data_IF_630244581049
#
_entry.id   IF_630244581049
#
_cell.length_a   1.000
_cell.length_b   1.000
_cell.length_c   1.000
_cell.angle_alpha   90.00
_cell.angle_beta   90.00
_cell.angle_gamma   90.00
#
_symmetry.space_group_name_H-M   'P 1'
#
loop_
_entity.id
_entity.type
_entity.pdbx_description
1 polymer ?
#
# COMPACT_ATOMS: atom_id res chain seq x y z
N UNK A 1 19.21 3.37 -13.71
CA UNK A 1 19.67 4.25 -13.09
C UNK A 1 18.24 5.78 -12.86
N UNK A 2 17.80 5.77 -11.47
CA UNK A 2 16.88 6.62 -11.14
C UNK A 2 17.02 7.89 -11.40
N UNK A 3 16.98 8.66 -12.31
CA UNK A 3 16.77 10.17 -12.54
C UNK A 3 16.90 10.89 -11.01
N UNK A 4 17.35 12.07 -10.66
CA UNK A 4 17.59 12.71 -9.56
C UNK A 4 16.18 13.38 -9.11
N UNK A 5 14.91 13.43 -9.69
CA UNK A 5 14.26 13.76 -9.42
C UNK A 5 13.03 12.55 -9.04
N UNK A 6 13.57 11.40 -9.94
CA UNK A 6 12.93 10.52 -9.41
C UNK A 6 12.76 9.86 -7.95
N UNK A 7 14.25 10.33 -7.61
CA UNK A 7 14.90 9.78 -6.27
C UNK A 7 14.41 10.57 -5.03
N UNK A 8 14.21 11.80 -5.44
CA UNK A 8 13.79 13.09 -4.44
C UNK A 8 12.21 12.91 -4.03
N UNK A 9 11.47 12.67 -5.64
CA UNK A 9 9.94 12.26 -5.08
C UNK A 9 9.82 10.93 -4.38
N UNK A 10 10.24 10.29 -4.99
CA UNK A 10 10.36 8.83 -4.07
C UNK A 10 10.83 9.04 -2.51
N UNK A 11 12.23 9.79 -2.27
CA UNK A 11 12.10 10.04 -0.76
C UNK A 11 11.50 10.37 0.10
N UNK A 12 10.91 11.49 -0.65
CA UNK A 12 9.73 12.81 -0.20
C UNK A 12 8.55 12.48 0.40
N UNK A 13 7.81 10.98 -0.73
CA UNK A 13 6.86 10.94 -0.33
C UNK A 13 6.41 9.36 -0.65
N UNK A 14 7.37 8.47 -0.87
CA UNK A 14 7.04 7.06 -0.60
C UNK A 14 8.11 6.33 0.45
N UNK A 15 9.44 6.73 0.85
CA UNK A 15 9.86 6.02 1.78
C UNK A 15 9.40 6.48 3.26
N UNK A 16 9.62 5.60 3.78
CA UNK A 16 8.87 5.52 5.58
C UNK A 16 10.41 6.15 6.12
N UNK A 17 9.55 7.12 6.98
CA UNK A 17 10.75 7.08 7.77
C UNK A 17 11.21 5.82 8.82
N UNK A 18 12.64 5.00 8.80
CA UNK A 18 13.11 4.30 9.70
C UNK A 18 13.23 4.77 11.58
N UNK A 19 13.31 6.21 11.78
CA UNK A 19 13.51 6.50 13.24
C UNK A 19 12.54 7.30 13.28
N UNK A 20 12.13 7.72 14.60
CA UNK A 20 10.71 8.56 15.30
C UNK A 20 11.34 10.05 14.96
N UNK A 21 13.13 10.51 15.10
CA UNK A 21 13.33 11.68 14.39
C UNK A 21 13.25 12.30 12.93
N UNK A 22 12.68 10.96 12.13
CA UNK A 22 12.70 11.22 10.79
C UNK A 22 13.79 12.02 10.04
N UNK A 23 14.93 11.43 10.30
CA UNK A 23 16.06 11.16 9.74
C UNK A 23 16.55 10.68 8.58
N UNK A 24 16.73 9.28 9.00
CA UNK A 24 16.63 8.55 8.24
C UNK A 24 15.07 7.93 7.53
N UNK A 25 15.33 7.62 6.46
CA UNK A 25 14.54 6.67 6.04
C UNK A 25 14.50 5.40 4.66
N UNK A 26 13.49 4.60 4.00
CA UNK A 26 13.90 3.64 3.32
C UNK A 26 14.51 3.76 2.49
N UNK A 27 15.17 2.75 1.65
CA UNK A 27 15.71 2.96 0.49
C UNK A 27 14.58 2.52 -0.57
N UNK A 28 14.74 2.82 -1.87
CA UNK A 28 13.79 2.09 -2.64
C UNK A 28 13.67 0.69 -2.48
N UNK A 29 14.77 -0.15 -2.65
CA UNK A 29 14.31 -1.89 -2.59
C UNK A 29 13.66 -2.35 -0.95
N UNK A 30 14.08 -1.10 0.15
CA UNK A 30 13.16 -1.68 1.12
C UNK A 30 11.57 -1.03 1.27
N UNK A 31 11.32 -0.08 0.70
CA UNK A 31 9.95 0.40 0.11
C UNK A 31 9.14 -0.74 -0.89
N UNK A 32 9.82 -1.35 -1.75
CA UNK A 32 9.65 -2.22 -2.32
C UNK A 32 9.53 -3.58 -1.71
N UNK A 33 10.27 -4.10 -0.80
CA UNK A 33 10.12 -5.21 -0.26
C UNK A 33 9.05 -5.53 0.93
N UNK A 34 8.80 -3.78 1.21
CA UNK A 34 7.64 -4.08 2.27
C UNK A 34 6.01 -3.93 1.75
N UNK A 35 5.81 -3.63 -0.05
CA UNK A 35 4.98 -3.82 -0.68
C UNK A 35 4.61 -5.21 -0.89
N UNK A 36 5.83 -6.24 -1.22
CA UNK A 36 5.89 -7.09 -1.60
C UNK A 36 5.18 -8.23 -0.55
N UNK A 37 5.87 -7.84 1.02
CA UNK A 37 5.18 -8.33 2.08
C UNK A 37 4.09 -8.35 2.48
N UNK A 38 3.11 -6.94 1.56
CA UNK A 38 2.13 -6.84 1.96
C UNK A 38 1.05 -7.91 1.14
N UNK A 39 1.82 -7.88 -0.78
CA UNK A 39 0.60 -8.74 -0.89
C UNK A 39 0.58 -10.04 -0.85
N UNK A 40 1.99 -10.86 -0.43
CA UNK A 40 1.86 -11.71 0.26
C UNK A 40 1.21 -11.82 1.71
N UNK A 41 1.20 -11.26 2.45
CA UNK A 41 0.14 -11.00 2.93
C UNK A 41 -1.21 -11.42 2.73
N UNK A 42 -1.91 -10.26 1.98
CA UNK A 42 -3.10 -10.40 1.29
C UNK A 42 -3.30 -11.47 0.89
N UNK A 43 -1.95 -12.41 0.16
CA UNK A 43 -3.06 -13.32 -1.16
C UNK A 43 -2.74 -14.78 0.10
N UNK A 44 -1.99 -14.97 1.17
CA UNK A 44 -2.17 -15.48 1.91
C UNK A 44 -3.14 -15.86 2.63
N UNK A 45 -3.66 -14.40 3.17
CA UNK A 45 -5.18 -14.31 4.12
C UNK A 45 -6.30 -14.21 2.78
N UNK A 46 -6.47 -14.36 2.06
CA UNK A 46 -7.49 -14.41 0.96
C UNK A 46 -7.46 -16.07 0.68
N UNK A 47 -6.99 -16.90 0.67
CA UNK A 47 -6.35 -18.41 0.40
C UNK A 47 -6.73 -19.42 2.12
N UNK A 48 -6.57 -18.51 2.95
CA UNK A 48 -6.85 -18.75 4.21
C UNK A 48 -5.10 -19.80 4.54
N UNK A 49 -4.32 -19.62 3.94
CA UNK A 49 -3.39 -20.68 3.97
C UNK A 49 -2.03 -19.74 4.07
N UNK A 50 -1.29 -20.16 5.15
CA UNK A 50 0.42 -19.46 5.25
C UNK A 50 1.38 -20.04 3.60
N UNK A 51 0.83 -20.81 2.81
CA UNK A 51 2.02 -20.99 2.27
C UNK A 51 1.65 -20.60 0.74
N UNK A 52 2.18 -20.05 0.14
CA UNK A 52 2.23 -19.66 -1.37
C UNK A 52 2.92 -20.42 -2.38
N UNK A 53 2.01 -21.44 -3.41
CA UNK A 53 2.47 -21.94 -4.85
C UNK A 53 3.89 -21.64 -5.51
N UNK A 54 4.57 -22.61 -5.84
CA UNK A 54 6.06 -22.30 -6.68
C UNK A 54 5.67 -20.76 -7.51
N UNK A 55 4.28 -20.77 -8.79
CA UNK A 55 3.60 -20.30 -9.22
C UNK A 55 3.07 -18.77 -8.49
N UNK A 56 2.74 -18.64 -7.39
CA UNK A 56 2.51 -17.29 -6.58
C UNK A 56 3.98 -16.62 -6.48
N UNK A 57 4.94 -17.47 -5.87
CA UNK A 57 6.37 -17.33 -5.50
C UNK A 57 6.79 -15.98 -6.67
N UNK A 58 6.72 -17.18 -7.89
CA UNK A 58 6.94 -16.50 -8.94
C UNK A 58 6.64 -15.45 -9.52
N UNK A 59 5.38 -14.81 -9.16
CA UNK A 59 4.54 -13.87 -9.82
C UNK A 59 4.80 -12.91 -8.93
N UNK A 60 5.09 -13.19 -7.17
CA UNK A 60 5.41 -12.14 -6.77
C UNK A 60 7.12 -11.58 -6.61
N UNK A 61 8.06 -12.51 -7.33
CA UNK A 61 9.26 -12.30 -7.51
C UNK A 61 9.59 -10.98 -8.94
N UNK A 62 8.31 -11.35 -9.93
CA UNK A 62 8.13 -10.97 -11.39
C UNK A 62 7.90 -9.07 -10.51
N UNK A 63 6.59 -9.39 -10.19
CA UNK A 63 6.28 -7.46 -9.85
C UNK A 63 7.61 -7.20 -8.98
N UNK A 64 7.94 -7.69 -8.02
CA UNK A 64 9.25 -7.55 -7.49
C UNK A 64 10.58 -6.76 -8.60
N UNK A 65 10.58 -7.43 -9.26
CA UNK A 65 11.85 -6.90 -10.20
C UNK A 65 11.12 -5.82 -11.15
N UNK A 66 9.71 -5.63 -11.63
CA UNK A 66 9.43 -4.92 -12.14
C UNK A 66 9.25 -3.48 -11.21
N UNK A 67 8.82 -3.40 -10.01
CA UNK A 67 8.34 -2.29 -9.06
C UNK A 67 10.13 -1.99 -8.94
N UNK A 68 11.17 -2.72 -8.70
CA UNK A 68 12.35 -2.31 -8.54
C UNK A 68 12.94 -1.18 -10.03
N UNK A 69 13.04 -2.47 -11.08
CA UNK A 69 12.96 -1.76 -12.20
C UNK A 69 13.11 -0.64 -12.56
N UNK A 70 11.43 0.04 -11.83
CA UNK A 70 10.59 1.14 -12.17
C UNK A 70 10.06 0.76 -13.47
N UNK A 71 9.51 -0.13 -14.00
CA UNK A 71 9.02 -0.54 -15.55
C UNK A 71 7.17 -0.67 -14.54
N UNK A 72 6.79 -0.70 -13.97
CA UNK A 72 5.45 -0.73 -13.00
C UNK A 72 5.56 -0.03 -11.89
N UNK A 73 4.37 0.52 -11.25
CA UNK A 73 4.17 1.25 -10.63
C UNK A 73 2.82 0.65 -10.02
N UNK A 74 2.83 0.75 -8.22
CA UNK A 74 1.41 0.35 -7.76
C UNK A 74 0.82 1.85 -6.98
N UNK A 75 -0.27 1.96 -6.73
CA UNK A 75 -0.44 2.99 -5.80
C UNK A 75 -0.09 3.79 -5.15
N UNK A 76 0.25 5.31 -4.97
CA UNK A 76 0.80 6.00 -4.07
C UNK A 76 0.48 5.29 -2.25
N UNK A 77 -0.65 5.06 -2.11
CA UNK A 77 -1.28 4.27 -0.43
C UNK A 77 -0.44 3.16 -0.52
N UNK A 78 -0.33 2.22 -1.58
CA UNK A 78 0.33 0.99 -1.20
C UNK A 78 2.35 1.00 -0.89
N UNK A 79 2.39 1.86 -1.89
CA UNK A 79 3.68 2.54 -1.39
C UNK A 79 4.17 2.66 -0.02
N UNK A 80 3.30 3.53 0.48
CA UNK A 80 3.17 4.67 1.81
C UNK A 80 2.99 3.91 2.71
N UNK A 81 1.43 3.08 2.59
CA UNK A 81 1.21 2.56 3.66
C UNK A 81 1.09 0.77 3.81
N UNK A 82 1.50 0.36 2.70
CA UNK A 82 1.84 -0.86 2.73
C UNK A 82 2.92 -1.60 3.36
N UNK A 83 1.99 -2.98 4.20
CA UNK A 83 2.89 -3.47 5.60
C UNK A 83 3.43 -2.94 6.61
N UNK A 84 2.25 -1.85 7.26
CA UNK A 84 2.24 -1.00 7.92
C UNK A 84 1.62 -1.01 9.07
N UNK A 85 1.48 -1.43 10.56
CA UNK A 85 0.21 -1.60 11.65
C UNK A 85 -1.12 -1.07 11.15
N UNK A 86 -0.97 0.20 10.39
CA UNK A 86 -2.43 1.12 9.82
C UNK A 86 -2.61 -0.08 8.76
N UNK A 87 -2.47 -0.42 7.71
CA UNK A 87 -2.82 -1.35 7.04
C UNK A 87 -2.98 -2.70 6.98
N UNK A 88 -2.61 -3.13 8.07
CA UNK A 88 -3.04 -4.57 8.41
C UNK A 88 -4.21 -4.62 9.57
N UNK A 89 -4.23 -3.52 10.28
CA UNK A 89 -5.26 -3.25 11.37
C UNK A 89 -6.94 -2.89 10.60
N UNK A 90 -6.54 -2.03 9.83
CA UNK A 90 -7.70 -0.93 9.06
C UNK A 90 -6.99 -0.97 7.49
N UNK A 91 -7.41 -2.04 7.00
CA UNK A 91 -7.46 -2.09 5.26
C UNK A 91 -8.27 -1.29 4.55
N UNK A 92 -9.25 -0.37 5.18
CA UNK A 92 -9.94 0.56 4.56
C UNK A 92 -9.03 1.64 4.51
N UNK A 93 -8.23 1.81 4.94
CA UNK A 93 -7.21 2.79 4.87
C UNK A 93 -6.47 2.92 3.64
N UNK A 94 -6.36 1.51 2.91
CA UNK A 94 -5.88 0.97 1.66
C UNK A 94 -6.64 1.40 0.54
N UNK A 95 -8.03 1.96 0.28
CA UNK A 95 -8.58 2.53 -0.99
C UNK A 95 -8.68 3.90 -0.63
N UNK A 96 -8.24 4.50 -1.70
CA UNK A 96 -8.11 5.76 -2.23
C UNK A 96 -9.48 6.45 -2.43
N UNK A 97 -10.44 5.76 -3.26
CA UNK A 97 -11.85 6.38 -3.47
C UNK A 97 -12.99 5.04 -2.83
N UNK A 98 -14.06 5.20 -2.25
CA UNK A 98 -15.36 4.55 -2.66
C UNK A 98 -16.53 5.53 -2.93
N UNK A 99 -17.68 4.30 -3.17
CA UNK A 99 -18.87 4.95 -3.51
C UNK A 99 -19.91 4.59 -2.53
N UNK A 100 -21.05 5.07 -2.47
CA UNK A 100 -22.41 4.56 -1.63
C UNK A 100 -23.70 5.32 -2.25
N UNK A 101 -24.74 4.73 -1.87
CA UNK A 101 -26.01 5.46 -2.30
C UNK A 101 -26.26 6.16 -0.79
N UNK A 102 -26.80 6.96 -0.48
CA UNK A 102 -27.15 7.33 0.97
C UNK A 102 -29.12 7.71 0.52
N UNK A 103 -29.10 6.62 1.63
CA UNK A 103 -30.86 6.88 1.73
C UNK A 103 -31.44 6.84 3.02
N UNK A 104 -30.18 6.55 4.08
CA UNK A 104 -30.19 6.90 5.57
C UNK A 104 -29.32 7.31 5.95
N UNK A 105 -29.45 7.44 7.49
CA UNK A 105 -28.50 7.92 8.22
C UNK A 105 -27.83 7.19 8.56
N UNK A 106 -27.53 6.14 8.83
CA UNK A 106 -26.82 4.86 8.90
C UNK A 106 -25.44 4.94 7.57
N UNK A 107 -26.21 5.06 6.79
CA UNK A 107 -25.19 5.43 5.09
C UNK A 107 -24.16 6.89 5.46
N UNK A 108 -24.99 7.73 5.71
CA UNK A 108 -24.32 9.04 5.97
C UNK A 108 -22.74 8.45 7.37
N UNK A 109 -23.18 8.06 8.26
CA UNK A 109 -22.29 7.30 9.40
C UNK A 109 -21.41 6.57 8.83
N UNK A 110 -21.21 5.34 7.70
CA UNK A 110 -20.68 4.52 6.94
C UNK A 110 -19.47 5.55 5.80
N UNK A 111 -19.91 6.28 5.09
CA UNK A 111 -19.32 7.70 4.59
C UNK A 111 -18.18 8.99 5.28
N UNK A 112 -18.71 9.11 6.64
CA UNK A 112 -17.90 9.89 7.56
C UNK A 112 -16.87 8.76 8.02
N UNK A 113 -17.03 7.22 8.38
CA UNK A 113 -16.69 6.40 8.81
C UNK A 113 -14.91 6.55 7.92
N UNK A 114 -15.97 5.84 6.22
CA UNK A 114 -14.77 5.87 5.30
C UNK A 114 -13.90 7.16 4.99
N UNK A 115 -14.56 8.65 5.10
CA UNK A 115 -14.04 9.65 5.33
C UNK A 115 -12.73 9.59 6.07
N UNK A 116 -12.86 9.07 7.51
CA UNK A 116 -11.84 8.85 8.46
C UNK A 116 -10.79 8.14 8.54
N UNK A 117 -10.95 7.00 7.50
CA UNK A 117 -10.01 6.18 7.41
C UNK A 117 -8.96 6.93 5.91
N UNK A 118 -9.42 7.94 5.41
CA UNK A 118 -8.47 8.84 4.50
C UNK A 118 -9.02 8.25 3.08
N UNK A 119 -10.22 7.50 2.68
CA UNK A 119 -10.62 7.51 1.73
C UNK A 119 -11.89 8.53 1.00
N UNK A 120 -11.50 8.79 0.22
CA UNK A 120 -12.30 9.70 -0.79
C UNK A 120 -13.85 9.08 -1.01
N UNK A 121 -15.16 9.55 -0.80
CA UNK A 121 -15.98 8.82 -0.99
C UNK A 121 -17.04 9.68 -1.65
N UNK A 122 -17.13 9.36 -2.94
CA UNK A 122 -18.84 9.98 -3.40
C UNK A 122 -19.94 9.46 -3.36
N UNK A 123 -20.99 9.94 -3.49
CA UNK A 123 -22.68 9.83 -3.15
C UNK A 123 -23.15 10.32 -3.79
#
# INVERSE_FOLDING_TARGET
>A
MASTRAQVITRRTYNRPLNEEGTEFESWEQTIGRVISHQKWLWERAKGETRLTAEEWNELAELQQLLLDRKAAVAGRTLWLGDTEISRRRESSMFNCSFTIVETVYDVVDVLWLLLQGCGVGF
#
